data_IF_228570431289
#
_entry.id   IF_228570431289
#
_cell.length_a   1.000
_cell.length_b   1.000
_cell.length_c   1.000
_cell.angle_alpha   90.00
_cell.angle_beta   90.00
_cell.angle_gamma   90.00
#
_symmetry.space_group_name_H-M   'P 1'
#
loop_
_entity.id
_entity.type
_entity.pdbx_description
1 polymer ?
#
# COMPACT_ATOMS: atom_id res chain seq x y z
N UNK A 1 -16.60 1.22 -13.73
CA UNK A 1 -15.62 1.18 -13.39
C UNK A 1 -14.37 1.18 -13.33
N UNK A 2 -14.06 -0.18 -14.19
CA UNK A 2 -12.85 -0.31 -15.07
C UNK A 2 -12.84 0.76 -15.71
N UNK A 3 -13.48 1.82 -15.98
CA UNK A 3 -14.29 2.94 -16.83
C UNK A 3 -13.09 4.12 -16.01
N UNK A 4 -13.57 4.27 -14.95
CA UNK A 4 -12.57 5.09 -13.79
C UNK A 4 -11.11 4.89 -13.98
N UNK A 5 -10.55 3.20 -13.46
CA UNK A 5 -9.57 3.09 -13.48
C UNK A 5 -8.72 3.33 -14.67
N UNK A 6 -9.61 3.10 -15.80
CA UNK A 6 -8.62 2.97 -17.34
C UNK A 6 -8.56 4.93 -17.15
N UNK A 7 -9.77 5.40 -16.73
CA UNK A 7 -9.56 7.02 -17.07
C UNK A 7 -8.15 7.74 -16.20
N UNK A 8 -8.00 7.08 -14.95
CA UNK A 8 -7.22 7.42 -13.85
C UNK A 8 -5.64 6.81 -14.79
N UNK A 9 -5.55 6.15 -14.79
CA UNK A 9 -4.49 5.55 -16.19
C UNK A 9 -4.14 6.26 -17.53
N UNK A 10 -5.48 6.89 -17.81
CA UNK A 10 -5.48 7.69 -18.91
C UNK A 10 -4.48 9.24 -18.58
N UNK A 11 -4.75 9.43 -17.45
CA UNK A 11 -4.60 10.85 -17.05
C UNK A 11 -2.87 10.95 -16.36
N UNK A 12 -2.55 9.23 -15.70
CA UNK A 12 -1.16 9.21 -15.47
C UNK A 12 -0.71 8.99 -16.59
N UNK A 13 -0.80 8.04 -17.77
CA UNK A 13 -0.06 8.21 -18.88
C UNK A 13 -0.20 9.99 -19.61
N UNK A 14 -0.83 10.63 -19.72
CA UNK A 14 -0.23 11.69 -20.27
C UNK A 14 0.29 12.83 -18.99
N UNK A 15 0.39 12.40 -17.91
CA UNK A 15 1.83 13.05 -17.18
C UNK A 15 2.79 12.26 -17.02
N UNK A 16 2.69 11.49 -17.25
CA UNK A 16 4.20 10.63 -17.49
C UNK A 16 4.90 10.85 -19.06
N UNK A 17 3.85 11.46 -20.17
CA UNK A 17 4.31 12.26 -21.34
C UNK A 17 4.74 13.51 -21.23
N UNK A 18 4.31 14.15 -20.12
CA UNK A 18 3.94 15.33 -20.07
C UNK A 18 5.45 15.93 -19.37
N UNK A 19 5.93 15.17 -18.14
CA UNK A 19 6.96 15.26 -17.17
C UNK A 19 7.92 14.07 -17.42
N UNK A 20 8.07 13.07 -18.16
CA UNK A 20 8.82 12.03 -17.98
C UNK A 20 8.92 11.25 -19.58
N UNK A 21 9.37 12.45 -20.72
CA UNK A 21 8.64 11.63 -22.35
C UNK A 21 9.73 10.79 -22.61
N UNK A 22 11.27 11.04 -22.10
CA UNK A 22 12.10 10.20 -22.28
C UNK A 22 12.52 9.10 -21.28
N UNK A 23 11.95 8.61 -20.59
CA UNK A 23 11.93 7.76 -19.90
C UNK A 23 11.63 6.72 -20.17
N UNK A 24 12.19 5.15 -20.00
CA UNK A 24 11.81 3.96 -20.63
C UNK A 24 10.52 3.75 -19.76
N UNK A 25 10.38 4.28 -18.57
CA UNK A 25 9.21 3.51 -17.99
C UNK A 25 7.77 4.08 -19.13
N UNK A 26 8.11 4.94 -19.88
CA UNK A 26 7.03 5.38 -20.44
C UNK A 26 6.49 4.15 -22.13
N UNK A 27 8.08 3.12 -22.10
CA UNK A 27 8.00 2.06 -22.61
C UNK A 27 7.25 0.85 -21.43
N UNK A 28 7.40 0.67 -20.36
CA UNK A 28 6.72 -0.28 -19.44
C UNK A 28 5.49 0.02 -19.25
N UNK A 29 4.90 1.49 -19.12
CA UNK A 29 3.29 1.32 -19.10
C UNK A 29 2.16 0.94 -19.73
N UNK A 30 2.89 0.54 -20.89
CA UNK A 30 2.10 -0.85 -21.55
C UNK A 30 2.11 -2.25 -21.49
N UNK A 31 3.07 -2.01 -20.37
CA UNK A 31 3.58 -3.85 -20.04
C UNK A 31 1.83 -3.96 -19.03
N UNK A 32 1.98 -5.56 -19.31
CA UNK A 32 0.97 -6.03 -18.24
C UNK A 32 1.36 -6.07 -16.52
N UNK A 33 2.50 -6.21 -16.70
CA UNK A 33 3.19 -6.04 -14.87
C UNK A 33 2.37 -4.45 -14.39
N UNK A 34 3.55 -3.75 -14.85
CA UNK A 34 2.97 -2.26 -14.70
C UNK A 34 1.32 -2.06 -14.50
N UNK A 35 0.97 -2.61 -15.61
CA UNK A 35 -0.73 -2.20 -15.23
C UNK A 35 -1.51 -2.99 -14.16
N UNK A 36 -0.79 -4.25 -13.88
CA UNK A 36 -1.37 -4.78 -12.83
C UNK A 36 -1.18 -4.47 -11.71
N UNK A 37 0.14 -3.33 -11.26
CA UNK A 37 0.75 -2.62 -10.15
C UNK A 37 -0.28 -1.59 -9.70
N UNK A 38 -0.21 -0.67 -11.33
CA UNK A 38 -1.09 0.16 -11.53
C UNK A 38 -2.26 -0.29 -10.91
N UNK A 39 -3.33 -0.40 -11.30
CA UNK A 39 -4.69 -1.34 -10.79
C UNK A 39 -4.65 -1.33 -8.96
N UNK A 40 -3.64 -2.05 -8.70
CA UNK A 40 -3.57 -2.54 -7.33
C UNK A 40 -3.36 -1.00 -6.26
N UNK A 41 -2.44 -0.54 -6.64
CA UNK A 41 -1.85 0.65 -6.12
C UNK A 41 -3.20 1.57 -5.98
N UNK A 42 -3.99 1.82 -7.02
CA UNK A 42 -4.45 2.82 -7.07
C UNK A 42 -6.28 2.17 -6.62
N UNK A 43 -6.60 0.66 -6.29
CA UNK A 43 -7.65 0.16 -5.86
C UNK A 43 -7.33 0.55 -4.44
N UNK A 44 -6.25 0.19 -3.90
CA UNK A 44 -5.81 0.14 -2.79
C UNK A 44 -6.08 1.72 -1.93
N UNK A 45 -5.72 2.54 -2.64
CA UNK A 45 -5.97 4.02 -2.31
C UNK A 45 -7.62 4.52 -2.67
N UNK A 46 -8.40 3.68 -3.35
CA UNK A 46 -9.69 4.21 -3.47
C UNK A 46 -10.16 3.38 -2.07
N UNK A 47 -9.97 2.47 -1.34
CA UNK A 47 -10.14 1.84 -0.76
C UNK A 47 -10.11 2.33 0.77
N UNK A 48 -8.70 3.19 0.77
CA UNK A 48 -8.54 3.47 1.66
C UNK A 48 -9.60 5.51 1.87
N UNK A 49 -9.50 5.54 0.61
CA UNK A 49 -10.44 6.98 0.72
C UNK A 49 -12.03 6.37 1.02
N UNK A 50 -12.93 5.23 0.53
CA UNK A 50 -13.66 4.70 1.13
C UNK A 50 -14.10 4.67 2.51
N UNK A 51 -12.75 4.47 3.02
CA UNK A 51 -12.79 4.33 4.55
C UNK A 51 -12.53 5.72 5.62
N UNK A 52 -12.26 6.88 4.41
CA UNK A 52 -12.09 8.32 5.10
C UNK A 52 -13.42 8.85 5.87
N UNK A 53 -13.67 8.38 7.35
CA UNK A 53 -14.66 9.35 7.57
C UNK A 53 -13.81 9.95 9.12
N UNK A 54 -14.77 10.72 9.15
CA UNK A 54 -14.59 11.78 10.25
C UNK A 54 -14.84 11.40 11.69
N UNK A 55 -15.87 10.55 11.75
CA UNK A 55 -16.68 9.69 13.02
C UNK A 55 -15.34 8.62 13.33
N UNK A 56 -14.52 7.92 13.06
CA UNK A 56 -14.00 7.31 13.59
C UNK A 56 -12.31 7.47 13.58
N UNK A 57 -11.98 8.42 13.05
CA UNK A 57 -10.11 9.36 12.98
C UNK A 57 -9.99 8.55 12.43
N UNK A 58 -9.88 7.27 11.30
CA UNK A 58 -9.43 6.21 10.51
C UNK A 58 -8.68 7.54 9.14
N UNK A 59 -9.28 8.59 9.54
CA UNK A 59 -9.21 9.33 8.10
C UNK A 59 -7.47 9.52 8.06
N UNK A 60 -7.26 10.50 9.54
CA UNK A 60 -5.27 10.23 9.44
C UNK A 60 -4.51 9.24 9.13
N UNK A 61 -5.31 8.22 8.98
CA UNK A 61 -3.94 6.83 8.71
C UNK A 61 -4.25 6.57 7.22
N UNK A 62 -5.85 6.51 6.60
CA UNK A 62 -5.87 6.45 5.12
C UNK A 62 -5.28 7.44 4.74
N UNK A 63 -5.14 8.38 5.03
CA UNK A 63 -4.46 9.70 4.29
C UNK A 63 -2.96 9.53 4.08
N UNK A 64 -2.16 9.33 4.99
CA UNK A 64 -0.86 9.11 5.52
C UNK A 64 -1.04 7.87 4.23
N UNK A 65 -1.67 6.55 3.96
CA UNK A 65 -2.07 5.50 3.43
C UNK A 65 -1.39 5.94 1.61
N UNK A 66 -2.80 7.01 1.70
CA UNK A 66 -2.89 7.07 0.34
C UNK A 66 -1.92 8.43 -0.14
N UNK A 67 -1.12 8.83 0.30
CA UNK A 67 -0.24 9.92 0.57
C UNK A 67 1.01 9.31 0.03
N UNK A 68 1.60 7.98 0.45
CA UNK A 68 2.09 7.24 0.41
C UNK A 68 2.24 5.98 -1.32
N UNK A 69 0.94 5.95 -0.98
CA UNK A 69 0.40 5.06 -2.24
C UNK A 69 0.56 5.69 -4.09
N UNK A 70 0.65 7.46 -3.65
CA UNK A 70 0.37 8.52 -4.65
C UNK A 70 1.83 8.32 -4.84
N UNK A 71 2.88 8.64 -4.29
CA UNK A 71 4.48 8.78 -3.96
C UNK A 71 4.85 7.17 -4.73
N UNK A 72 4.40 6.07 -4.70
CA UNK A 72 4.89 4.78 -5.93
C UNK A 72 4.60 5.44 -7.10
N UNK A 73 3.50 5.95 -7.31
CA UNK A 73 3.56 6.09 -8.77
C UNK A 73 4.34 7.36 -9.25
N UNK A 74 4.44 8.26 -8.33
CA UNK A 74 5.31 9.49 -8.37
C UNK A 74 7.02 9.09 -8.53
N UNK A 75 7.43 8.44 -7.71
CA UNK A 75 9.00 7.89 -7.70
C UNK A 75 9.37 7.00 -8.75
N UNK A 76 8.28 6.09 -9.03
CA UNK A 76 8.45 4.82 -10.13
C UNK A 76 9.08 5.24 -11.05
N UNK A 77 8.30 6.50 -12.10
CA UNK A 77 9.25 7.15 -13.61
C UNK A 77 10.72 7.79 -13.11
N UNK A 78 10.66 8.74 -11.72
CA UNK A 78 12.15 8.48 -11.49
C UNK A 78 13.03 7.47 -11.20
N UNK A 79 12.52 6.48 -10.93
CA UNK A 79 13.53 5.40 -10.66
C UNK A 79 14.01 5.12 -9.16
N UNK A 80 13.63 6.09 -8.51
CA UNK A 80 14.36 6.22 -6.76
C UNK A 80 13.94 5.07 -5.91
N UNK A 81 14.64 3.87 -5.95
CA UNK A 81 14.20 2.74 -5.63
C UNK A 81 14.18 3.00 -3.63
N UNK A 82 14.81 4.01 -3.26
CA UNK A 82 15.03 4.17 -1.53
C UNK A 82 13.54 4.69 -1.73
N UNK A 83 13.20 5.95 -2.39
CA UNK A 83 11.89 6.40 -2.45
C UNK A 83 10.75 5.58 -2.62
N UNK A 84 10.79 4.76 -3.68
CA UNK A 84 9.88 3.26 -3.31
C UNK A 84 9.93 2.48 -2.53
N UNK A 85 10.97 2.14 -1.83
CA UNK A 85 10.64 1.16 -0.80
C UNK A 85 9.87 2.27 0.47
N UNK A 86 10.27 3.43 0.88
CA UNK A 86 10.22 3.93 1.71
C UNK A 86 8.93 4.30 1.92
N UNK A 87 7.94 4.18 0.57
CA UNK A 87 6.83 4.35 0.40
C UNK A 87 5.86 3.01 0.83
N UNK A 88 6.72 1.98 0.18
CA UNK A 88 5.95 1.12 0.31
C UNK A 88 5.97 0.62 2.06
N UNK A 89 7.10 0.54 2.67
CA UNK A 89 7.44 0.26 4.07
C UNK A 89 6.45 1.23 4.82
N UNK A 90 6.12 2.73 4.61
CA UNK A 90 5.46 3.39 5.21
C UNK A 90 3.98 2.96 4.71
N UNK A 91 3.18 2.74 3.44
CA UNK A 91 2.21 1.85 3.44
C UNK A 91 1.79 0.79 4.32
N UNK A 92 2.67 0.10 3.80
CA UNK A 92 2.64 -1.38 5.22
C UNK A 92 2.43 -0.93 7.19
N UNK A 93 3.21 0.27 6.98
CA UNK A 93 3.06 0.42 8.74
C UNK A 93 2.01 0.88 8.86
N UNK A 94 1.58 2.25 8.13
CA UNK A 94 0.01 2.80 8.57
C UNK A 94 -1.07 1.87 8.52
N UNK A 95 -0.74 1.05 7.36
CA UNK A 95 -1.91 -0.45 7.41
C UNK A 95 -2.06 -1.24 9.15
N UNK A 96 -0.37 -1.57 9.04
CA UNK A 96 -0.81 -2.14 10.48
C UNK A 96 -1.27 -1.22 11.31
N UNK A 97 -0.64 0.20 11.32
CA UNK A 97 -1.54 1.20 12.62
C UNK A 97 -2.64 0.89 12.76
N UNK A 98 -3.40 1.22 11.37
CA UNK A 98 -5.04 1.13 10.95
C UNK A 98 -5.63 0.10 11.35
N UNK A 99 -5.09 -1.06 11.37
CA UNK A 99 -5.06 -2.57 11.88
C UNK A 99 -5.28 -2.46 13.14
N UNK A 100 -4.62 -2.12 14.36
CA UNK A 100 -4.26 -1.83 15.67
C UNK A 100 -5.50 -0.84 15.90
N UNK A 101 -5.95 0.31 15.51
CA UNK A 101 -7.07 1.36 15.38
C UNK A 101 -8.33 0.97 15.60
N UNK A 102 -8.36 -0.20 14.52
CA UNK A 102 -9.59 -0.72 13.89
C UNK A 102 -10.07 -2.01 15.62
N UNK A 103 -9.08 -2.41 16.20
CA UNK A 103 -9.19 -3.27 17.32
C UNK A 103 -9.49 -2.50 18.33
N UNK A 104 -8.88 -1.20 18.67
CA UNK A 104 -8.69 -0.68 20.15
C UNK A 104 -8.90 0.60 19.39
N UNK A 105 -10.20 1.36 18.87
CA UNK A 105 -10.62 2.73 18.32
C UNK A 105 -9.86 4.08 19.29
N UNK A 106 -10.06 3.58 20.85
CA UNK A 106 -9.92 4.69 21.98
C UNK A 106 -8.20 4.80 21.27
N UNK A 107 -7.43 3.84 21.11
CA UNK A 107 -5.94 4.30 21.69
C UNK A 107 -5.67 4.68 20.38
N UNK A 108 -4.64 5.90 20.32
CA UNK A 108 -4.00 6.32 19.16
C UNK A 108 -2.66 6.02 19.15
N UNK A 109 -2.94 5.32 17.31
CA UNK A 109 -1.39 4.03 17.11
C UNK A 109 -0.80 5.26 16.30
N UNK A 110 -0.94 5.84 16.02
CA UNK A 110 -0.06 6.99 15.01
C UNK A 110 1.33 6.86 15.04
N UNK A 111 1.55 7.54 16.25
CA UNK A 111 2.93 7.70 17.14
C UNK A 111 3.74 6.18 18.04
N UNK A 112 2.93 5.44 17.24
CA UNK A 112 3.43 4.09 18.19
C UNK A 112 4.43 3.39 17.36
N UNK A 113 5.55 3.26 18.02
CA UNK A 113 6.71 2.33 17.11
C UNK A 113 6.53 1.06 16.47
N UNK A 114 6.85 0.18 15.15
CA UNK A 114 6.82 -0.70 14.65
C UNK A 114 6.94 -2.08 15.50
N UNK A 115 8.10 -1.95 16.34
CA UNK A 115 8.67 -2.90 17.15
C UNK A 115 7.49 -2.84 18.36
N UNK A 116 7.01 -2.20 18.88
CA UNK A 116 5.98 -2.35 20.04
C UNK A 116 4.55 -3.06 18.79
N UNK A 117 4.40 -2.39 18.49
CA UNK A 117 3.38 -3.66 17.37
C UNK A 117 3.44 -4.51 16.81
N UNK A 118 4.82 -4.96 16.63
CA UNK A 118 5.18 -6.38 16.27
C UNK A 118 5.13 -7.33 17.48
N UNK A 119 5.60 -6.60 18.38
CA UNK A 119 5.35 -7.76 19.71
C UNK A 119 4.28 -8.22 20.31
N UNK A 120 2.89 -7.22 20.32
CA UNK A 120 1.34 -7.21 20.59
C UNK A 120 1.00 -7.65 19.43
N UNK A 121 1.20 -8.07 18.34
CA UNK A 121 0.50 -8.90 16.77
C UNK A 121 -0.41 -9.68 17.44
N UNK A 122 -0.37 -10.57 18.82
CA UNK A 122 -1.58 -11.44 18.96
C UNK A 122 -2.25 -10.92 19.59
N UNK A 123 -2.37 -9.31 20.10
CA UNK A 123 -3.20 -9.10 20.57
C UNK A 123 -4.88 -8.34 19.78
N UNK A 124 -4.30 -8.49 18.34
CA UNK A 124 -5.27 -8.12 17.52
C UNK A 124 -6.23 -9.40 17.09
N UNK A 125 -7.49 -9.01 17.60
CA UNK A 125 -8.36 -10.37 17.31
C UNK A 125 -8.78 -10.62 15.67
N UNK A 126 -8.60 -10.19 15.07
CA UNK A 126 -8.43 -10.38 13.56
C UNK A 126 -7.00 -11.62 13.21
N UNK A 127 -5.68 -11.51 14.07
CA UNK A 127 -5.18 -12.20 14.04
C UNK A 127 -4.79 -13.68 14.23
N UNK A 128 -5.81 -14.15 14.94
CA UNK A 128 -6.22 -15.69 15.08
C UNK A 128 -6.95 -15.84 13.72
N UNK A 129 -7.35 -15.22 12.74
CA UNK A 129 -8.06 -15.24 11.57
C UNK A 129 -7.31 -15.31 10.44
N UNK A 130 -6.38 -14.12 10.23
CA UNK A 130 -5.80 -13.79 9.26
C UNK A 130 -4.22 -14.08 9.72
N UNK A 131 -3.69 -14.82 10.91
CA UNK A 131 -2.30 -14.83 10.84
C UNK A 131 -1.58 -14.55 9.68
N UNK A 132 -1.49 -15.36 8.66
CA UNK A 132 -0.68 -15.04 7.81
C UNK A 132 -0.68 -14.30 6.99
N UNK A 133 -1.89 -13.41 6.86
CA UNK A 133 -1.73 -12.07 5.82
C UNK A 133 -0.96 -11.04 7.08
N UNK A 134 -1.30 -11.45 8.15
CA UNK A 134 -0.51 -9.98 9.29
C UNK A 134 0.66 -10.12 9.01
N UNK A 135 1.16 -11.47 9.53
CA UNK A 135 2.62 -11.79 9.66
C UNK A 135 3.65 -11.72 7.81
N UNK A 136 2.41 -11.50 7.18
CA UNK A 136 2.94 -11.05 5.99
C UNK A 136 3.38 -9.47 5.50
N UNK A 137 2.53 -8.75 6.33
CA UNK A 137 2.80 -7.16 6.59
C UNK A 137 3.90 -6.95 7.29
N UNK A 138 3.67 -7.29 8.30
CA UNK A 138 5.26 -7.62 9.11
C UNK A 138 6.66 -7.81 8.68
N UNK A 139 6.00 -8.80 7.88
CA UNK A 139 7.38 -9.00 6.88
C UNK A 139 7.88 -8.06 5.69
N UNK A 140 6.91 -7.54 5.07
CA UNK A 140 6.88 -6.44 4.06
C UNK A 140 7.42 -5.56 4.63
N UNK A 141 7.39 -4.61 5.94
CA UNK A 141 7.72 -3.68 6.56
C UNK A 141 9.31 -4.08 6.87
N UNK A 142 9.44 -5.08 7.35
CA UNK A 142 10.50 -5.72 7.99
C UNK A 142 12.06 -5.58 6.60
N UNK A 143 11.53 -6.11 5.57
CA UNK A 143 12.28 -6.17 4.58
C UNK A 143 12.62 -5.03 3.79
N UNK A 144 11.40 -3.63 3.89
CA UNK A 144 11.40 -2.60 3.00
C UNK A 144 12.65 -1.66 3.94
N UNK A 145 12.13 -1.70 5.72
CA UNK A 145 13.00 -0.91 6.00
C UNK A 145 14.24 -1.68 5.92
N UNK A 146 14.58 -2.70 5.50
CA UNK A 146 16.33 -3.23 5.66
C UNK A 146 16.42 -2.69 4.61
N UNK A 147 15.59 -2.87 3.29
CA UNK A 147 16.26 -1.71 2.18
C UNK A 147 16.78 -0.51 2.11
N UNK A 148 16.14 0.16 3.31
CA UNK A 148 16.23 1.52 2.73
C UNK A 148 17.62 1.87 4.18
N UNK A 149 17.57 1.34 5.34
CA UNK A 149 18.22 1.44 6.54
C UNK A 149 19.82 1.28 5.42
N UNK A 150 21.08 2.01 5.71
CA UNK A 150 21.97 1.51 5.21
C UNK A 150 22.26 0.82 7.12
N UNK A 151 22.95 -0.16 7.04
CA UNK A 151 23.65 -0.52 7.89
C UNK A 151 24.89 0.28 8.10
N UNK A 152 25.61 0.30 9.25
CA UNK A 152 27.07 0.72 8.76
C UNK A 152 27.72 -0.06 7.57
N UNK A 153 28.68 0.66 7.27
CA UNK A 153 29.42 0.51 5.82
C UNK A 153 30.93 1.68 5.77
N UNK A 154 31.53 0.78 5.41
CA UNK A 154 32.92 1.59 4.86
C UNK A 154 32.80 2.27 4.01
N UNK A 155 32.93 3.65 3.91
CA UNK A 155 32.81 5.09 2.67
C UNK A 155 32.87 4.66 1.65
N UNK A 156 34.39 3.83 1.37
CA UNK A 156 33.79 3.21 -0.19
C UNK A 156 32.76 2.16 -0.47
N UNK A 157 32.62 1.50 0.25
CA UNK A 157 31.19 0.81 -0.14
C UNK A 157 29.89 1.16 -0.14
N UNK A 158 30.23 3.25 0.83
CA UNK A 158 29.00 3.78 0.56
C UNK A 158 28.24 4.29 -0.46
N UNK A 159 29.53 4.75 -1.33
CA UNK A 159 29.48 5.52 -2.91
C UNK A 159 28.81 4.31 -3.92
N UNK A 160 29.66 3.18 -3.67
CA UNK A 160 28.73 2.20 -4.45
C UNK A 160 27.41 1.51 -4.82
N UNK A 161 27.09 1.41 -3.19
CA UNK A 161 25.64 1.61 -3.08
C UNK A 161 24.69 2.82 -3.33
N UNK A 162 25.36 3.97 -3.10
CA UNK A 162 24.49 4.90 -3.43
C UNK A 162 24.20 4.85 -4.91
N UNK A 163 25.41 4.73 -5.78
CA UNK A 163 25.61 4.86 -7.18
C UNK A 163 24.24 3.75 -7.58
N UNK A 164 24.27 2.08 -6.80
CA UNK A 164 23.54 1.64 -7.59
C UNK A 164 21.90 1.17 -7.31
N UNK A 165 21.78 2.57 -5.55
CA UNK A 165 20.78 2.51 -5.62
C UNK A 165 19.95 3.84 -6.06
N UNK A 166 20.98 4.80 -6.33
CA UNK A 166 20.02 6.27 -7.66
C UNK A 166 20.06 5.98 -8.99
N UNK A 167 20.93 4.84 -9.56
CA UNK A 167 20.62 4.87 -10.94
C UNK A 167 20.20 3.30 -11.70
N UNK A 168 20.02 2.18 -10.68
CA UNK A 168 19.67 1.40 -11.25
C UNK A 168 17.76 0.84 -11.44
N UNK A 169 17.54 0.65 -12.87
CA UNK A 169 16.34 0.69 -13.40
C UNK A 169 15.33 -0.23 -12.77
N UNK A 170 14.03 0.21 -12.41
CA UNK A 170 13.15 -0.82 -11.94
C UNK A 170 13.01 -1.94 -12.87
N UNK A 171 13.40 -3.13 -12.56
CA UNK A 171 13.20 -4.31 -13.82
C UNK A 171 11.86 -5.00 -12.99
N UNK A 172 11.40 -5.65 -14.13
CA UNK A 172 9.93 -6.31 -14.01
C UNK A 172 10.21 -7.34 -12.96
N UNK A 173 10.89 -7.79 -12.35
CA UNK A 173 11.13 -8.71 -11.11
C UNK A 173 10.91 -7.59 -9.69
N UNK A 174 11.23 -6.38 -9.72
CA UNK A 174 11.03 -5.69 -8.70
C UNK A 174 9.39 -4.83 -8.97
N UNK A 175 9.18 -4.64 -9.90
CA UNK A 175 7.67 -4.50 -10.19
C UNK A 175 6.48 -5.54 -9.64
N UNK A 176 6.98 -6.84 -9.86
CA UNK A 176 6.36 -7.85 -9.61
C UNK A 176 6.30 -8.63 -7.96
N UNK A 177 7.41 -7.73 -7.44
CA UNK A 177 7.66 -8.26 -6.08
C UNK A 177 6.56 -6.57 -5.04
N UNK A 178 6.88 -5.49 -6.13
CA UNK A 178 6.15 -4.42 -5.49
C UNK A 178 4.68 -4.68 -5.56
N UNK A 179 4.48 -5.26 -6.55
CA UNK A 179 2.64 -5.74 -7.03
C UNK A 179 2.27 -7.01 -5.99
N UNK A 180 2.83 -7.48 -5.64
CA UNK A 180 2.65 -8.57 -4.73
C UNK A 180 2.36 -7.96 -3.28
N UNK A 181 3.28 -7.36 -2.80
CA UNK A 181 3.04 -6.47 -1.80
C UNK A 181 2.17 -5.30 -1.46
N UNK A 182 1.68 -5.00 -2.36
CA UNK A 182 0.46 -3.96 -2.38
C UNK A 182 -0.52 -4.67 -2.44
N UNK A 183 -0.42 -6.06 -3.06
CA UNK A 183 -1.94 -7.01 -2.93
C UNK A 183 -1.58 -7.63 -1.91
N UNK A 184 -1.12 -7.64 -0.94
CA UNK A 184 -1.28 -8.46 0.12
C UNK A 184 -1.38 -7.43 0.86
N UNK A 185 -1.11 -5.88 1.25
CA UNK A 185 -1.77 -4.69 1.67
C UNK A 185 -3.04 -4.57 1.74
N UNK A 186 -3.44 -4.83 0.37
CA UNK A 186 -4.74 -4.51 0.09
C UNK A 186 -5.55 -5.32 0.13
N UNK A 187 -5.54 -6.77 0.05
CA UNK A 187 -6.43 -8.31 0.53
C UNK A 187 -6.10 -8.27 2.18
N UNK A 188 -5.74 -7.28 2.80
CA UNK A 188 -5.08 -7.72 4.76
C UNK A 188 -6.39 -6.38 5.30
N UNK A 189 -6.46 -5.15 4.61
CA UNK A 189 -7.23 -4.12 4.85
C UNK A 189 -8.43 -4.66 4.70
N UNK A 190 -8.86 -5.04 3.60
CA UNK A 190 -9.99 -5.69 3.79
C UNK A 190 -10.61 -6.51 4.15
N UNK A 191 -9.60 -7.77 4.69
CA UNK A 191 -10.42 -8.57 5.42
C UNK A 191 -10.75 -8.07 7.32
N UNK A 192 -9.53 -7.08 7.56
CA UNK A 192 -9.74 -6.34 8.57
C UNK A 192 -10.92 -5.06 8.68
N UNK A 193 -10.72 -4.87 7.70
CA UNK A 193 -12.52 -4.32 7.40
C UNK A 193 -13.57 -5.13 7.87
N UNK A 194 -13.77 -6.13 6.89
CA UNK A 194 -14.53 -7.19 6.97
C UNK A 194 -14.76 -7.61 8.76
N UNK A 195 -13.79 -7.78 9.40
CA UNK A 195 -13.71 -8.71 10.62
C UNK A 195 -13.90 -7.67 11.75
N UNK A 196 -13.51 -6.19 11.79
CA UNK A 196 -13.95 -5.55 12.73
C UNK A 196 -15.55 -4.32 12.21
N UNK A 197 -16.41 -5.25 11.42
CA UNK A 197 -17.32 -4.75 10.82
C UNK A 197 -17.37 -3.15 10.37
N UNK A 198 -16.34 -2.66 9.94
CA UNK A 198 -16.14 -1.39 10.14
C UNK A 198 -17.56 -0.68 9.22
N UNK A 199 -17.83 0.18 9.84
CA UNK A 199 -19.08 1.07 9.97
C UNK A 199 -18.77 1.80 7.93
N UNK A 200 -19.84 1.92 7.48
CA UNK A 200 -19.72 2.39 6.36
C UNK A 200 -21.27 2.61 5.69
N UNK A 201 -21.10 4.13 4.68
CA UNK A 201 -22.09 4.41 4.79
C UNK A 201 -23.28 3.68 3.15
N UNK A 202 -24.06 3.99 2.44
CA UNK A 202 -24.54 2.94 1.84
C UNK A 202 -23.90 3.42 0.68
N UNK A 203 -23.36 4.87 0.15
CA UNK A 203 -22.60 4.85 -0.92
C UNK A 203 -20.93 4.61 -0.42
N UNK A 204 -20.47 4.24 0.39
CA UNK A 204 -19.30 3.81 0.42
C UNK A 204 -19.30 2.01 0.43
N UNK A 205 -20.22 1.60 0.90
CA UNK A 205 -20.14 0.29 0.48
C UNK A 205 -20.72 -0.17 -1.18
N UNK A 206 -21.51 0.75 -0.98
CA UNK A 206 -21.56 0.62 -3.27
C UNK A 206 -19.75 0.92 -4.03
N UNK A 207 -19.21 1.95 -3.66
CA UNK A 207 -17.98 2.05 -4.10
C UNK A 207 -16.77 0.48 -3.60
N UNK A 208 -17.15 0.58 -2.47
CA UNK A 208 -16.63 -1.03 -1.97
C UNK A 208 -16.17 -2.10 -2.65
N UNK A 209 -17.95 -2.58 -2.48
CA UNK A 209 -18.74 -3.85 -3.47
C UNK A 209 -17.77 -3.55 -5.19
N UNK A 210 -17.20 -2.39 -5.39
CA UNK A 210 -17.21 -2.56 -7.16
C UNK A 210 -15.67 -2.70 -7.16
N UNK A 211 -14.84 -2.75 -5.98
CA UNK A 211 -13.47 -2.63 -5.36
C UNK A 211 -12.85 -4.52 -4.77
N UNK A 212 -13.59 -4.47 -4.45
CA UNK A 212 -13.09 -6.35 -4.29
C UNK A 212 -14.30 -7.50 -4.76
N UNK A 213 -13.38 -8.76 -4.50
CA UNK A 213 -14.25 -9.85 -5.34
C UNK A 213 -15.45 -10.12 -4.92
N UNK A 214 -16.27 -11.02 -5.57
CA UNK A 214 -17.57 -11.37 -5.45
C UNK A 214 -17.78 -12.25 -3.67
N UNK A 215 -16.27 -12.92 -3.79
CA UNK A 215 -16.40 -13.80 -2.75
C UNK A 215 -16.46 -12.71 -1.15
N UNK A 216 -15.93 -12.01 -1.28
CA UNK A 216 -15.55 -10.86 -0.45
C UNK A 216 -17.06 -9.80 -0.15
N UNK A 217 -17.62 -9.67 -1.12
CA UNK A 217 -18.94 -9.09 -1.45
C UNK A 217 -20.26 -9.35 -0.05
N UNK A 218 -20.18 -11.04 -0.78
CA UNK A 218 -20.90 -11.84 -0.10
C UNK A 218 -20.40 -11.69 1.70
N UNK A 219 -19.33 -12.06 2.01
CA UNK A 219 -18.72 -11.29 3.52
C UNK A 219 -19.68 -10.13 3.84
N UNK A 220 -19.56 -9.11 2.96
CA UNK A 220 -19.92 -7.31 3.01
C UNK A 220 -21.68 -7.55 3.67
N UNK A 221 -22.50 -8.49 2.67
CA UNK A 221 -23.76 -8.31 2.77
C UNK A 221 -24.14 -9.53 4.00
N UNK A 222 -23.40 -9.90 4.73
CA UNK A 222 -23.53 -10.70 6.13
C UNK A 222 -23.60 -9.81 7.57
N UNK A 223 -22.97 -8.97 7.33
CA UNK A 223 -22.54 -8.39 8.80
C UNK A 223 -23.14 -6.85 8.68
N UNK A 224 -24.78 -7.02 8.57
CA UNK A 224 -26.16 -5.91 8.42
C UNK A 224 -26.95 -6.89 9.84
#
# INVERSE_FOLDING_TARGET
MKSRIEKELFNYKAYLEEYFPTNDILKKVKSKEFLDFFDKTLTLSKICKCLNSEVNKTNRYTNILEYNLNNLLYFLPLNELVSINMSVRNTTEYLIKLIYHLNQPQNNYLNTGYRSLSEDRDTLGFYNQSKNNVDLLFEIYSRRSNTVHLKEVEEDALTSILESKLTKPVCTGDLNILRNDINNCKNTLIEAILYYEVSLSTQQKIILKQLISKKQINKINLSC
#
